data_IF_961420901371
#
_entry.id   IF_961420901371
#
_cell.length_a   1.000
_cell.length_b   1.000
_cell.length_c   1.000
_cell.angle_alpha   90.00
_cell.angle_beta   90.00
_cell.angle_gamma   90.00
#
_symmetry.space_group_name_H-M   'P 1'
#
loop_
_entity.id
_entity.type
_entity.pdbx_description
1 polymer ?
#
# COMPACT_ATOMS: atom_id res chain seq x y z
N UNK A 1 2.03 11.67 -33.20
CA UNK A 1 2.56 11.81 -32.01
C UNK A 1 1.09 11.88 -31.35
N UNK A 2 0.82 10.27 -30.79
CA UNK A 2 -0.10 10.24 -29.83
C UNK A 2 0.34 10.64 -28.78
N UNK A 3 -0.38 11.42 -28.18
CA UNK A 3 -0.46 12.06 -26.07
C UNK A 3 -0.41 11.13 -25.78
N UNK A 4 0.58 10.93 -24.95
CA UNK A 4 0.84 10.22 -23.73
C UNK A 4 -0.10 10.15 -22.86
N UNK A 5 -1.11 9.42 -22.34
CA UNK A 5 -2.20 9.78 -21.19
C UNK A 5 -1.25 9.50 -19.76
N UNK A 6 -1.45 10.80 -19.05
CA UNK A 6 -0.91 10.86 -17.84
C UNK A 6 -1.78 10.48 -16.61
N UNK A 7 -1.45 9.24 -15.86
CA UNK A 7 -2.37 9.63 -14.57
C UNK A 7 -1.53 9.75 -13.36
N UNK A 8 -1.98 10.47 -12.61
CA UNK A 8 -1.95 10.67 -11.02
C UNK A 8 -2.59 9.68 -10.12
N UNK A 9 -1.60 9.20 -9.34
CA UNK A 9 -2.19 8.26 -7.76
C UNK A 9 -1.90 8.76 -6.99
N UNK A 10 -2.69 9.32 -5.81
CA UNK A 10 -2.35 9.65 -4.68
C UNK A 10 -2.23 8.62 -3.56
N UNK A 11 -1.75 9.10 -2.80
CA UNK A 11 -1.79 7.87 -1.56
C UNK A 11 -0.77 7.42 -1.35
N UNK A 12 -0.02 6.36 -0.18
CA UNK A 12 0.90 5.73 0.26
C UNK A 12 0.97 3.92 0.72
N UNK A 13 -0.54 3.56 0.34
CA UNK A 13 -1.34 2.38 0.77
C UNK A 13 -1.03 1.16 -0.55
N UNK A 14 -1.02 0.08 -0.24
CA UNK A 14 -1.03 -1.35 -1.50
C UNK A 14 -2.05 -0.92 -2.77
N UNK A 15 -2.93 -0.10 -2.44
CA UNK A 15 -4.01 0.19 -3.13
C UNK A 15 -3.40 1.07 -4.70
N UNK A 16 -2.71 2.01 -3.97
CA UNK A 16 -1.63 2.91 -5.00
C UNK A 16 -0.56 2.09 -5.67
N UNK A 17 -0.11 0.70 -5.20
CA UNK A 17 0.90 0.63 -5.95
C UNK A 17 0.19 -1.25 -6.78
N UNK A 18 -1.26 -1.42 -6.31
CA UNK A 18 -1.70 -2.66 -7.12
C UNK A 18 -2.11 -1.64 -8.53
N UNK A 19 -3.03 -0.38 -8.23
CA UNK A 19 -3.35 0.17 -9.15
C UNK A 19 -2.59 0.92 -10.07
N UNK A 20 -1.49 1.08 -9.69
CA UNK A 20 -0.52 1.18 -11.12
C UNK A 20 -0.15 0.23 -11.87
N UNK A 21 0.22 -0.92 -10.98
CA UNK A 21 0.87 -2.12 -11.34
C UNK A 21 -0.64 -2.72 -12.48
N UNK A 22 -1.83 -2.27 -11.83
CA UNK A 22 -3.14 -2.73 -13.15
C UNK A 22 -3.12 -2.00 -14.39
N UNK A 23 -3.27 -0.84 -13.89
CA UNK A 23 -3.28 0.23 -15.37
C UNK A 23 -1.68 -0.18 -16.14
N UNK A 24 -0.83 -0.81 -15.84
CA UNK A 24 0.81 -0.82 -16.71
C UNK A 24 0.15 -2.46 -17.41
N UNK A 25 -0.43 -2.82 -16.52
CA UNK A 25 -0.87 -4.20 -17.77
C UNK A 25 -1.81 -4.13 -18.57
N UNK A 26 -2.63 -3.22 -18.14
CA UNK A 26 -3.65 -2.72 -19.04
C UNK A 26 -3.11 -2.05 -20.51
N UNK A 27 -2.04 -1.12 -20.12
CA UNK A 27 -2.20 -0.28 -21.19
C UNK A 27 -0.25 -0.09 -20.97
N UNK A 28 0.60 -0.72 -21.44
CA UNK A 28 2.14 -0.50 -20.55
C UNK A 28 2.76 0.85 -21.22
N UNK A 29 1.94 1.97 -22.14
CA UNK A 29 2.03 3.41 -22.48
C UNK A 29 1.81 4.95 -21.43
N UNK A 30 1.08 4.17 -20.89
CA UNK A 30 0.81 5.63 -19.34
C UNK A 30 2.03 5.76 -18.69
N UNK A 31 1.94 6.87 -19.01
CA UNK A 31 2.91 7.61 -17.79
C UNK A 31 1.91 7.68 -16.61
N UNK A 32 2.92 7.05 -15.43
CA UNK A 32 2.38 7.11 -14.53
C UNK A 32 2.96 8.00 -13.03
N UNK A 33 2.19 8.63 -12.53
CA UNK A 33 2.88 9.66 -11.07
C UNK A 33 2.57 9.08 -9.85
N UNK A 34 3.34 9.11 -9.18
CA UNK A 34 2.72 8.53 -7.34
C UNK A 34 3.03 9.64 -6.84
N UNK A 35 2.06 9.98 -5.97
CA UNK A 35 2.62 11.45 -4.96
C UNK A 35 2.41 11.08 -3.36
N UNK A 36 3.42 11.01 -2.46
CA UNK A 36 3.30 10.18 -1.60
C UNK A 36 3.98 11.44 -0.71
N UNK A 37 3.37 11.35 0.62
CA UNK A 37 4.27 12.24 1.52
C UNK A 37 5.18 11.55 2.21
N UNK A 38 5.07 10.05 2.04
CA UNK A 38 6.39 10.13 2.87
C UNK A 38 7.61 10.06 2.33
N UNK A 39 9.05 9.76 2.45
CA UNK A 39 10.19 9.87 2.28
C UNK A 39 10.47 8.38 1.58
N UNK A 40 9.44 7.64 1.49
CA UNK A 40 9.95 6.03 1.05
C UNK A 40 9.07 5.27 1.05
N UNK A 41 8.28 4.63 0.28
CA UNK A 41 6.68 3.39 0.06
C UNK A 41 7.39 2.44 1.18
N UNK A 42 6.19 2.58 2.42
CA UNK A 42 6.35 1.39 3.36
C UNK A 42 6.90 1.90 4.66
N UNK A 43 7.36 3.07 4.65
CA UNK A 43 7.89 3.54 5.34
C UNK A 43 6.73 4.38 6.72
N UNK A 44 7.34 4.18 8.12
CA UNK A 44 6.37 4.56 8.83
C UNK A 44 4.85 3.68 9.08
N UNK A 45 4.98 3.14 10.70
CA UNK A 45 3.62 2.64 10.54
C UNK A 45 3.36 1.15 10.10
N UNK A 46 3.48 0.00 10.88
CA UNK A 46 2.95 -1.03 10.05
C UNK A 46 1.46 -1.65 10.22
N UNK A 47 0.65 -1.79 9.50
CA UNK A 47 -0.58 -2.18 9.26
C UNK A 47 -1.33 -3.39 8.95
N UNK A 48 -1.84 -4.23 9.17
CA UNK A 48 -2.21 -5.65 9.11
C UNK A 48 -1.71 -6.22 8.12
N UNK A 49 -0.61 -7.49 8.11
CA UNK A 49 -0.47 -8.00 7.12
C UNK A 49 -1.05 -9.21 6.94
N UNK A 50 -1.98 -9.52 7.25
CA UNK A 50 -2.87 -10.70 7.77
C UNK A 50 -3.46 -11.23 6.08
N UNK A 51 -3.07 -12.49 5.86
CA UNK A 51 -3.45 -13.44 4.59
C UNK A 51 -4.60 -14.96 4.92
N UNK A 52 -5.22 -15.13 4.03
CA UNK A 52 -5.47 -16.74 4.51
C UNK A 52 -5.05 -17.55 2.70
N UNK A 53 -4.50 -16.64 1.63
CA UNK A 53 -3.96 -17.01 0.76
C UNK A 53 -2.62 -16.01 0.02
N UNK A 54 -1.51 -16.87 -0.29
CA UNK A 54 -0.48 -15.95 -0.92
C UNK A 54 -0.21 -16.43 -2.46
N UNK A 55 -0.16 -16.12 -3.51
CA UNK A 55 0.01 -14.79 -3.59
C UNK A 55 -1.50 -13.83 -3.64
N UNK A 56 -0.78 -13.01 -2.92
CA UNK A 56 -2.35 -11.79 -3.11
C UNK A 56 -2.20 -10.77 -4.29
N UNK A 57 -1.31 -11.12 -4.94
CA UNK A 57 -1.42 -10.12 -6.27
C UNK A 57 -0.82 -10.90 -7.43
N UNK A 58 -0.63 -10.38 -8.14
CA UNK A 58 0.26 -11.56 -9.80
C UNK A 58 1.46 -11.24 -9.00
N UNK A 59 1.98 -12.38 -9.61
CA UNK A 59 3.47 -12.57 -8.73
C UNK A 59 4.42 -12.01 -9.31
N UNK A 60 4.44 -11.36 -10.70
CA UNK A 60 4.70 -10.34 -11.47
C UNK A 60 4.99 -9.00 -10.73
N UNK A 61 3.81 -8.67 -10.05
CA UNK A 61 3.63 -7.42 -9.37
C UNK A 61 4.77 -7.07 -8.23
N UNK A 62 4.76 -8.21 -7.73
CA UNK A 62 6.10 -8.22 -6.35
C UNK A 62 6.98 -8.52 -6.29
N UNK A 63 8.34 -7.36 -6.38
CA UNK A 63 9.69 -7.91 -6.44
C UNK A 63 10.01 -9.34 -4.85
N UNK A 64 11.48 -9.14 -4.85
CA UNK A 64 12.00 -9.63 -3.92
C UNK A 64 11.55 -8.95 -2.36
N UNK A 65 10.80 -10.27 -1.75
CA UNK A 65 10.71 -10.12 -0.12
C UNK A 65 12.11 -10.59 0.49
N UNK A 66 12.63 -10.82 0.13
CA UNK A 66 14.09 -11.99 0.74
C UNK A 66 13.50 -12.83 1.63
N UNK A 67 14.16 -12.62 2.89
CA UNK A 67 13.72 -13.48 4.21
C UNK A 67 12.27 -13.05 4.69
N UNK A 68 11.45 -11.76 4.38
CA UNK A 68 9.95 -12.17 4.27
C UNK A 68 9.54 -12.53 3.41
N UNK A 69 9.77 -13.44 2.46
CA UNK A 69 8.89 -13.98 1.58
C UNK A 69 7.81 -15.07 2.02
N UNK A 70 6.62 -15.27 1.92
CA UNK A 70 5.53 -15.89 3.21
C UNK A 70 6.15 -17.81 2.69
N UNK A 71 6.23 -18.25 3.67
CA UNK A 71 5.96 -19.93 3.30
C UNK A 71 4.79 -20.76 3.36
N UNK A 72 4.78 -21.68 3.39
CA UNK A 72 3.59 -22.29 3.03
C UNK A 72 3.02 -22.18 4.87
N UNK A 73 3.85 -22.14 5.95
CA UNK A 73 2.82 -22.06 7.12
C UNK A 73 2.62 -20.57 7.57
N UNK A 74 3.14 -19.14 6.30
CA UNK A 74 3.04 -17.61 6.54
C UNK A 74 1.49 -17.82 6.65
N UNK A 75 1.00 -17.24 7.64
CA UNK A 75 -0.41 -16.49 7.72
C UNK A 75 -0.47 -15.22 7.52
N UNK A 76 0.89 -14.06 7.93
CA UNK A 76 1.42 -13.19 7.92
C UNK A 76 2.38 -12.78 6.84
N UNK A 77 2.34 -11.46 6.21
CA UNK A 77 3.98 -11.21 6.04
C UNK A 77 3.95 -9.28 7.16
N UNK A 78 5.18 -9.03 6.56
CA UNK A 78 5.52 -7.69 7.15
C UNK A 78 4.65 -6.54 6.23
N UNK A 79 3.82 -5.57 6.91
CA UNK A 79 3.26 -5.13 5.53
C UNK A 79 3.86 -3.83 5.07
N UNK A 80 4.98 -3.43 5.90
CA UNK A 80 5.97 -2.20 5.41
C UNK A 80 6.93 -2.75 4.03
N UNK A 81 7.06 -4.11 4.11
CA UNK A 81 8.28 -5.00 3.06
C UNK A 81 7.06 -5.26 2.02
N UNK A 82 6.15 -5.58 2.35
CA UNK A 82 5.40 -5.66 0.94
C UNK A 82 5.05 -4.40 -0.17
N UNK A 83 4.96 -3.66 0.55
CA UNK A 83 4.60 -2.27 0.06
C UNK A 83 5.93 -1.48 -0.64
N UNK A 84 6.92 -1.99 0.33
CA UNK A 84 7.98 -1.68 -0.36
C UNK A 84 8.67 -2.76 -1.98
N UNK A 85 8.28 -3.95 -1.66
CA UNK A 85 8.23 -4.37 -2.87
C UNK A 85 7.46 -4.41 -4.06
N UNK A 86 6.37 -3.73 -3.93
CA UNK A 86 5.28 -3.25 -4.93
C UNK A 86 6.07 -1.91 -5.52
N UNK A 87 6.14 -0.82 -4.72
CA UNK A 87 6.72 0.12 -5.08
C UNK A 87 7.95 -0.20 -5.85
N UNK A 88 8.87 -0.63 -5.84
CA UNK A 88 10.30 -0.87 -6.77
C UNK A 88 9.85 -1.68 -7.59
N UNK A 89 8.86 -2.98 -7.74
CA UNK A 89 8.54 -3.57 -8.70
C UNK A 89 8.01 -2.17 -10.03
N UNK A 90 7.23 -0.82 -9.43
CA UNK A 90 6.14 -0.88 -9.78
C UNK A 90 7.26 0.65 -10.67
N UNK A 91 8.19 0.98 -9.99
CA UNK A 91 9.30 1.83 -10.69
C UNK A 91 9.78 1.56 -11.26
N UNK A 92 10.34 -0.09 -11.56
CA UNK A 92 10.82 -1.18 -12.64
C UNK A 92 10.48 -0.50 -13.73
N UNK A 93 9.13 -0.95 -13.67
CA UNK A 93 8.13 -0.63 -14.69
C UNK A 93 7.62 0.54 -15.17
N UNK A 94 8.50 2.03 -14.80
CA UNK A 94 8.52 3.04 -15.44
C UNK A 94 7.91 4.06 -14.82
N UNK A 95 6.95 3.41 -13.55
CA UNK A 95 6.63 4.73 -13.29
C UNK A 95 7.45 5.73 -11.90
N UNK A 96 6.43 7.19 -12.06
CA UNK A 96 7.13 8.32 -11.67
C UNK A 96 6.73 8.47 -10.39
N UNK A 97 8.00 8.52 -9.29
CA UNK A 97 7.50 8.62 -7.63
C UNK A 97 8.10 9.79 -7.08
N UNK A 98 7.23 10.88 -6.21
CA UNK A 98 6.61 12.63 -6.35
C UNK A 98 6.77 11.82 -4.73
N UNK A 99 8.48 11.49 -3.64
CA UNK A 99 8.49 10.95 -2.76
C UNK A 99 8.14 12.76 -1.98
N UNK A 100 7.81 12.69 -0.44
CA UNK A 100 8.15 13.64 0.19
C UNK A 100 7.08 15.08 -0.54
N UNK A 101 6.12 14.72 -1.20
CA UNK A 101 5.20 15.64 -1.89
C UNK A 101 3.83 15.73 -1.27
N UNK A 102 3.46 16.83 -1.00
CA UNK A 102 2.00 16.87 -0.59
C UNK A 102 1.22 17.58 -1.36
N UNK A 103 0.06 16.69 -1.73
CA UNK A 103 -0.90 17.88 -2.92
C UNK A 103 -1.95 18.12 -2.01
N UNK A 104 -1.68 19.33 -2.59
CA UNK A 104 -2.48 20.81 -1.25
C UNK A 104 -3.87 20.71 -2.09
N UNK A 105 -3.84 21.08 -3.63
CA UNK A 105 -4.97 20.95 -4.54
C UNK A 105 -5.35 20.25 -5.72
N UNK A 106 -6.22 19.94 -5.98
CA UNK A 106 -6.66 18.98 -7.25
C UNK A 106 -7.78 19.96 -7.95
N UNK A 107 -7.77 20.60 -9.19
CA UNK A 107 -8.50 22.03 -9.61
C UNK A 107 -8.54 21.50 -11.50
N UNK A 108 -9.31 21.11 -12.19
CA UNK A 108 -9.49 20.71 -13.91
C UNK A 108 -8.40 20.19 -14.12
N UNK A 109 -7.85 18.97 -13.35
CA UNK A 109 -6.96 17.88 -13.71
C UNK A 109 -5.67 18.57 -13.25
N UNK A 110 -5.53 19.50 -12.60
CA UNK A 110 -3.50 19.47 -12.50
C UNK A 110 -3.83 19.74 -10.67
N UNK A 111 -2.91 18.84 -10.79
CA UNK A 111 -2.08 18.47 -9.16
C UNK A 111 -1.41 19.50 -8.58
N UNK A 112 -1.38 20.16 -7.45
CA UNK A 112 -0.89 21.54 -6.84
C UNK A 112 -0.23 20.43 -5.69
N UNK A 113 1.46 21.01 -5.51
CA UNK A 113 1.99 20.05 -5.02
C UNK A 113 3.38 20.48 -3.94
N UNK A 114 3.71 20.65 -2.86
CA UNK A 114 4.94 20.97 -2.29
C UNK A 114 5.69 19.85 -1.22
N UNK A 115 6.56 19.90 -1.51
CA UNK A 115 7.73 18.83 -0.38
C UNK A 115 8.98 19.11 -0.55
N UNK A 116 9.53 18.30 0.13
CA UNK A 116 11.48 18.13 -0.19
C UNK A 116 11.65 16.92 -1.07
N UNK A 117 10.49 16.40 -1.48
CA UNK A 117 11.41 15.94 -3.02
C UNK A 117 12.02 16.40 -4.08
N UNK A 118 11.98 15.77 -5.09
CA UNK A 118 12.70 16.17 -6.60
C UNK A 118 12.57 17.59 -7.22
N UNK A 119 11.04 17.74 -7.11
CA UNK A 119 10.53 19.29 -7.51
C UNK A 119 10.01 19.62 -5.98
N UNK A 120 10.71 20.59 -5.55
CA UNK A 120 10.19 21.25 -4.44
C UNK A 120 8.63 21.55 -4.33
N UNK A 121 8.18 22.22 -5.08
CA UNK A 121 6.62 22.63 -5.33
C UNK A 121 6.25 22.40 -6.77
N UNK A 122 5.03 22.64 -7.31
CA UNK A 122 4.73 22.52 -8.75
C UNK A 122 3.45 22.30 -8.91
N UNK A 123 2.94 22.74 -10.15
CA UNK A 123 2.11 22.34 -10.85
C UNK A 123 1.84 21.10 -12.15
N UNK A 124 0.95 19.98 -11.64
CA UNK A 124 1.27 19.08 -13.16
C UNK A 124 -0.20 18.73 -12.83
N UNK A 125 -0.52 18.83 -14.58
CA UNK A 125 -1.90 18.14 -15.55
C UNK A 125 -1.51 17.01 -15.64
N UNK A 126 -2.98 16.37 -15.37
CA UNK A 126 -3.18 14.74 -15.61
C UNK A 126 -4.74 14.87 -16.40
N UNK A 127 -4.38 13.68 -17.43
CA UNK A 127 -5.16 13.45 -17.82
C UNK A 127 -6.97 12.86 -16.83
N UNK A 128 -6.29 11.60 -16.08
CA UNK A 128 -7.06 11.24 -14.66
C UNK A 128 -6.13 11.50 -13.40
N UNK A 129 -7.00 11.21 -12.36
CA UNK A 129 -6.57 11.51 -11.15
C UNK A 129 -7.48 10.19 -10.09
N UNK A 130 -6.63 8.95 -9.73
CA UNK A 130 -6.81 8.80 -8.46
C UNK A 130 -6.47 8.78 -7.26
N UNK A 131 -7.41 9.34 -6.47
CA UNK A 131 -7.07 9.39 -5.11
C UNK A 131 -7.48 8.56 -3.90
N UNK A 132 -6.31 8.53 -3.16
CA UNK A 132 -6.26 6.90 -1.74
C UNK A 132 -6.57 7.52 -0.30
N UNK A 133 -6.25 8.60 -0.86
CA UNK A 133 -6.17 9.72 0.76
C UNK A 133 -7.25 9.51 1.70
N UNK A 134 -8.53 8.90 1.30
CA UNK A 134 -10.14 9.09 2.24
C UNK A 134 -9.36 7.78 2.62
N UNK A 135 -10.08 8.29 4.33
CA UNK A 135 -10.07 6.77 5.01
C UNK A 135 -11.25 6.94 6.32
N UNK A 136 -12.13 5.77 5.42
CA UNK A 136 -13.31 6.26 5.91
C UNK A 136 -13.82 4.87 7.39
N UNK A 137 -13.19 4.96 8.29
CA UNK A 137 -13.23 3.95 9.12
C UNK A 137 -12.54 4.56 10.61
N UNK A 138 -13.57 4.52 11.72
CA UNK A 138 -13.11 5.09 12.99
C UNK A 138 -13.25 3.99 13.54
N UNK A 139 -13.11 2.66 13.59
CA UNK A 139 -12.59 1.71 14.10
C UNK A 139 -11.20 1.43 14.38
N UNK A 140 -10.61 1.68 15.81
CA UNK A 140 -9.49 1.68 15.93
C UNK A 140 -9.06 0.08 16.13
N UNK A 141 -8.05 -0.17 15.92
CA UNK A 141 -7.31 -1.70 16.18
C UNK A 141 -5.98 -1.74 16.76
N UNK A 142 -5.92 -2.36 17.92
CA UNK A 142 -4.15 -2.27 18.57
C UNK A 142 -3.88 -3.62 17.85
N UNK A 143 -2.51 -3.23 17.61
CA UNK A 143 -1.50 -4.38 17.24
C UNK A 143 -0.41 -4.66 17.88
N UNK A 144 0.02 -5.90 17.46
CA UNK A 144 1.53 -6.09 18.25
C UNK A 144 1.96 -7.13 17.35
N UNK A 145 3.54 -6.97 17.62
CA UNK A 145 4.77 -8.29 16.93
C UNK A 145 5.44 -9.12 18.24
N UNK A 146 4.96 -10.11 18.31
CA UNK A 146 5.34 -10.96 19.68
C UNK A 146 6.03 -12.06 18.78
N UNK A 147 6.44 -13.10 20.40
CA UNK A 147 7.01 -14.17 19.81
C UNK A 147 6.79 -15.55 20.40
N UNK A 148 5.74 -15.24 22.14
CA UNK A 148 4.56 -16.17 22.18
C UNK A 148 3.68 -16.31 21.54
N UNK A 149 2.67 -17.42 22.00
CA UNK A 149 1.65 -17.70 21.53
C UNK A 149 0.45 -16.65 22.49
N UNK A 150 -0.08 -15.96 21.23
CA UNK A 150 -1.29 -14.93 21.60
C UNK A 150 -2.43 -15.38 22.16
N UNK A 151 -2.93 -14.59 23.05
CA UNK A 151 -4.08 -15.16 23.55
C UNK A 151 -5.64 -14.34 23.25
N UNK A 152 -5.21 -13.94 21.72
CA UNK A 152 -6.10 -13.30 21.01
C UNK A 152 -6.45 -13.66 19.86
N UNK A 153 -7.75 -13.89 18.69
CA UNK A 153 -8.38 -14.65 17.70
C UNK A 153 -7.97 -13.67 17.05
N UNK A 154 -7.78 -12.80 16.32
CA UNK A 154 -6.68 -12.35 15.46
C UNK A 154 -5.53 -12.53 15.21
N UNK A 155 -4.77 -12.78 14.63
CA UNK A 155 -3.20 -13.25 14.95
C UNK A 155 -3.11 -13.70 13.30
N UNK A 156 -1.59 -13.99 12.89
CA UNK A 156 -1.23 -14.52 11.88
C UNK A 156 0.54 -14.30 12.12
N UNK A 157 1.43 -15.53 11.62
CA UNK A 157 2.23 -15.85 11.79
C UNK A 157 3.23 -15.62 10.19
N UNK A 158 4.09 -14.62 10.39
CA UNK A 158 5.12 -13.53 9.93
C UNK A 158 6.43 -15.04 9.20
N UNK A 159 6.73 -14.85 8.00
CA UNK A 159 8.50 -16.15 7.83
C UNK A 159 9.19 -15.94 8.45
N UNK A 160 9.78 -15.00 9.40
CA UNK A 160 10.31 -15.15 10.34
C UNK A 160 10.29 -15.56 11.40
N UNK A 161 8.61 -16.71 11.80
CA UNK A 161 8.22 -16.50 12.77
C UNK A 161 7.88 -16.05 13.81
N UNK A 162 7.94 -14.75 13.81
CA UNK A 162 7.08 -13.28 14.65
C UNK A 162 5.60 -13.89 14.21
N UNK A 163 5.09 -13.53 15.46
CA UNK A 163 3.67 -13.49 15.44
C UNK A 163 3.24 -11.94 15.58
N UNK A 164 2.47 -11.62 14.50
CA UNK A 164 1.67 -10.77 14.53
C UNK A 164 0.03 -10.72 14.88
N UNK A 165 -0.47 -9.45 16.26
CA UNK A 165 -1.66 -10.25 16.37
C UNK A 165 -2.46 -8.61 16.27
N UNK A 166 -3.93 -8.28 16.33
CA UNK A 166 -4.86 -7.58 16.46
C UNK A 166 -5.84 -7.52 17.15
N UNK A 167 -6.23 -6.81 18.27
CA UNK A 167 -7.57 -6.59 19.23
C UNK A 167 -8.22 -4.81 19.07
N UNK A 168 -9.01 -5.32 19.39
CA UNK A 168 -9.83 -3.81 19.80
C UNK A 168 -9.77 -3.61 20.91
N UNK A 169 -9.10 -4.27 22.11
CA UNK A 169 -8.49 -4.15 23.22
C UNK A 169 -7.41 -3.66 23.22
N UNK A 170 -6.79 -2.60 23.67
CA UNK A 170 -5.80 -1.90 23.63
C UNK A 170 -4.54 -2.59 24.47
N UNK A 171 -4.65 -3.64 25.58
CA UNK A 171 -4.16 -4.56 26.42
C UNK A 171 -4.20 -5.98 25.63
N UNK A 172 -2.88 -6.11 24.75
CA UNK A 172 -2.97 -7.50 24.30
C UNK A 172 -1.83 -8.10 25.71
N UNK A 173 -1.94 -9.03 25.86
CA UNK A 173 -1.08 -9.95 27.36
C UNK A 173 -0.10 -10.20 26.11
N UNK A 174 1.10 -10.46 26.46
CA UNK A 174 2.46 -10.88 25.80
C UNK A 174 3.93 -9.69 25.66
N UNK A 175 4.79 -10.31 25.61
CA UNK A 175 5.76 -9.97 25.25
C UNK A 175 6.14 -9.38 23.66
N UNK A 176 5.82 -7.80 23.96
CA UNK A 176 5.97 -6.88 22.25
C UNK A 176 7.41 -7.27 22.14
N UNK A 177 7.53 -7.17 20.79
CA UNK A 177 8.61 -6.97 20.10
C UNK A 177 8.13 -5.08 19.22
N UNK A 178 7.32 -5.39 18.78
CA UNK A 178 6.72 -3.82 18.69
C UNK A 178 4.90 -3.66 18.61
N UNK A 179 4.80 -2.64 19.29
CA UNK A 179 3.25 -1.99 19.34
C UNK A 179 2.30 -1.13 17.63
N UNK A 180 1.60 -1.42 17.54
CA UNK A 180 0.55 -1.23 16.06
C UNK A 180 -0.48 -0.81 16.68
N UNK A 181 -0.71 0.58 15.98
CA UNK A 181 -2.15 1.25 15.72
C UNK A 181 -2.48 1.11 14.18
N UNK A 182 -3.98 0.68 14.02
CA UNK A 182 -4.39 0.77 12.65
C UNK A 182 -5.88 0.88 12.51
N UNK A 183 -6.35 1.99 11.76
CA UNK A 183 -7.73 2.61 11.95
C UNK A 183 -8.49 1.61 10.28
N UNK A 184 -9.43 0.65 10.74
CA UNK A 184 -9.58 -0.26 9.38
C UNK A 184 -11.34 -0.63 10.07
N UNK A 185 -11.71 -1.47 9.11
CA UNK A 185 -12.44 -2.14 9.05
C UNK A 185 -12.60 -3.82 9.85
N UNK A 186 -11.82 -4.58 9.26
CA UNK A 186 -11.24 -5.84 9.95
C UNK A 186 -9.36 -5.90 9.78
N UNK A 187 -8.82 -5.99 10.25
CA UNK A 187 -7.50 -6.35 10.46
C UNK A 187 -6.67 -7.86 9.32
N UNK A 188 -8.15 -8.69 9.10
CA UNK A 188 -8.16 -10.28 8.42
C UNK A 188 -7.89 -10.10 6.78
N UNK A 189 -8.77 -9.34 6.46
CA UNK A 189 -8.80 -9.11 5.21
C UNK A 189 -8.19 -7.23 4.63
N UNK A 190 -7.35 -6.47 5.61
CA UNK A 190 -7.22 -5.40 5.46
C UNK A 190 -6.13 -5.38 4.15
N UNK A 191 -5.52 -6.54 3.74
CA UNK A 191 -4.92 -6.84 2.73
C UNK A 191 -4.90 -6.97 1.21
N UNK A 192 -6.10 -8.26 1.07
CA UNK A 192 -6.61 -7.97 0.07
C UNK A 192 -7.56 -7.22 -0.16
N UNK A 193 -8.77 -6.13 0.57
CA UNK A 193 -9.53 -5.32 0.10
C UNK A 193 -8.94 -4.36 -0.41
N UNK A 194 -7.51 -3.99 0.15
CA UNK A 194 -7.07 -2.55 -0.65
C UNK A 194 -5.90 -2.89 -1.92
N UNK A 195 -5.82 -4.51 -1.95
CA UNK A 195 -5.63 -4.67 -3.12
C UNK A 195 -6.63 -4.91 -4.26
N UNK A 196 -8.09 -5.71 -4.04
CA UNK A 196 -8.90 -5.40 -4.47
C UNK A 196 -9.12 -3.59 -4.93
N UNK A 197 -9.37 -3.12 -3.80
CA UNK A 197 -9.68 -1.59 -4.18
C UNK A 197 -8.31 -1.23 -5.43
N UNK A 198 -7.50 -1.13 -5.40
CA UNK A 198 -6.20 -1.11 -6.40
C UNK A 198 -6.38 -0.90 -7.71
N UNK A 199 -6.62 -2.57 -7.87
CA UNK A 199 -7.14 -3.13 -9.24
C UNK A 199 -8.57 -2.47 -9.53
N UNK A 200 -9.64 -2.58 -9.05
CA UNK A 200 -11.15 -1.92 -9.01
C UNK A 200 -11.17 -0.29 -9.67
N UNK A 201 -10.18 0.17 -9.10
CA UNK A 201 -9.65 1.89 -9.59
C UNK A 201 -8.99 1.97 -10.59
N UNK A 202 -8.05 0.92 -11.06
CA UNK A 202 -7.42 0.95 -12.21
C UNK A 202 -8.46 -0.01 -13.49
N UNK A 203 -9.25 -0.27 -13.18
CA UNK A 203 -10.33 -0.61 -14.26
C UNK A 203 -11.37 0.02 -14.59
N UNK A 204 -11.67 0.98 -13.44
CA UNK A 204 -12.98 2.12 -13.34
C UNK A 204 -12.09 2.95 -14.77
N UNK A 205 -10.65 3.33 -14.42
CA UNK A 205 -10.56 4.19 -15.76
C UNK A 205 -10.26 3.50 -17.16
N UNK A 206 -10.19 2.20 -17.12
CA UNK A 206 -9.50 1.74 -18.59
C UNK A 206 -10.96 0.93 -18.86
N UNK A 207 -12.05 1.39 -18.47
CA UNK A 207 -12.95 0.69 -19.16
C UNK A 207 -14.26 1.51 -20.27
N UNK A 208 -13.73 2.73 -20.14
CA UNK A 208 -13.76 3.90 -21.19
C UNK A 208 -13.47 3.74 -22.68
#
# INVERSE_FOLDING_TARGET
MEDIMKIAIIGSGIEVFTCGHRLLDKNPNLEIHIFDKKAESGMYGEEPGLFDEWPLTPINWVGSLFSQQPKENSTAIRYSWFVKALSISLAKRGANFHLKSVVKNIENGIIDFSGAGYLASGQMKFDDIIDFREYNSDKVWYGGVMISNPKVEIFGIRPDQTIEVWSQEEKIEGNYIQKMEWRGNNPRYALIDRVNKGIEAAESIISE
#
